data_IF_880493717225
#
_entry.id   IF_880493717225
#
_cell.length_a   1.000
_cell.length_b   1.000
_cell.length_c   1.000
_cell.angle_alpha   90.00
_cell.angle_beta   90.00
_cell.angle_gamma   90.00
#
_symmetry.space_group_name_H-M   'P 1'
#
loop_
_entity.id
_entity.type
_entity.pdbx_description
1 polymer ?
#
# COMPACT_ATOMS: atom_id res chain seq x y z
N UNK A 1 21.29 -16.38 -47.20
CA UNK A 1 21.51 -16.95 -45.86
C UNK A 1 21.38 -15.95 -44.73
N UNK A 2 20.43 -15.52 -43.98
CA UNK A 2 19.90 -14.06 -43.05
C UNK A 2 19.81 -15.21 -41.82
N UNK A 3 21.19 -14.78 -40.97
CA UNK A 3 21.19 -15.62 -39.88
C UNK A 3 20.18 -14.49 -38.72
N UNK A 4 19.79 -16.17 -37.68
CA UNK A 4 19.22 -15.80 -36.89
C UNK A 4 19.90 -14.79 -35.34
N UNK A 5 18.61 -13.74 -35.33
CA UNK A 5 19.57 -12.40 -34.66
C UNK A 5 18.64 -11.78 -33.19
N UNK A 6 17.07 -12.18 -33.70
CA UNK A 6 16.32 -11.40 -33.02
C UNK A 6 15.94 -11.53 -31.31
N UNK A 7 16.25 -13.06 -30.77
CA UNK A 7 15.14 -13.81 -30.03
C UNK A 7 15.99 -13.78 -28.73
N UNK A 8 17.17 -13.46 -28.57
CA UNK A 8 17.99 -13.02 -27.22
C UNK A 8 17.25 -11.62 -26.54
N UNK A 9 16.51 -10.61 -26.95
CA UNK A 9 15.98 -9.79 -26.09
C UNK A 9 14.55 -10.27 -24.91
N UNK A 10 13.57 -10.79 -25.58
CA UNK A 10 12.54 -11.21 -25.04
C UNK A 10 12.41 -12.01 -24.11
N UNK A 11 13.33 -13.03 -23.92
CA UNK A 11 13.82 -14.17 -22.83
C UNK A 11 14.28 -13.05 -21.89
N UNK A 12 15.22 -12.34 -21.93
CA UNK A 12 15.78 -11.60 -20.62
C UNK A 12 14.93 -9.89 -20.17
N UNK A 13 14.17 -10.09 -20.94
CA UNK A 13 13.22 -8.49 -20.55
C UNK A 13 12.01 -8.79 -19.16
N UNK A 14 11.63 -10.29 -19.53
CA UNK A 14 10.80 -10.62 -18.56
C UNK A 14 11.06 -10.69 -16.99
N UNK A 15 12.36 -11.46 -17.04
CA UNK A 15 13.11 -11.33 -16.26
C UNK A 15 13.78 -10.05 -15.14
N UNK A 16 13.94 -9.21 -16.19
CA UNK A 16 14.52 -7.52 -15.36
C UNK A 16 12.87 -6.98 -14.83
N UNK A 17 12.34 -6.53 -15.71
CA UNK A 17 10.89 -6.40 -15.47
C UNK A 17 9.97 -6.90 -14.14
N UNK A 18 10.00 -8.62 -14.20
CA UNK A 18 9.17 -8.93 -13.06
C UNK A 18 10.46 -8.88 -11.75
N UNK A 19 11.93 -8.83 -11.81
CA UNK A 19 12.32 -8.09 -10.70
C UNK A 19 12.01 -6.85 -10.23
N UNK A 20 12.13 -5.48 -11.10
CA UNK A 20 11.36 -4.45 -10.68
C UNK A 20 10.30 -4.57 -9.85
N UNK A 21 9.18 -5.07 -10.66
CA UNK A 21 8.05 -4.93 -10.27
C UNK A 21 7.82 -6.24 -8.63
N UNK A 22 8.67 -6.99 -8.32
CA UNK A 22 9.02 -7.45 -7.51
C UNK A 22 9.34 -6.73 -6.08
N UNK A 23 10.77 -5.75 -6.17
CA UNK A 23 11.37 -5.21 -5.58
C UNK A 23 10.21 -4.04 -5.15
N UNK A 24 9.46 -3.45 -6.38
CA UNK A 24 8.20 -1.94 -6.07
C UNK A 24 7.59 -2.67 -5.26
N UNK A 25 7.37 -3.90 -5.06
CA UNK A 25 6.12 -4.15 -4.06
C UNK A 25 6.38 -4.78 -2.56
N UNK A 26 7.67 -5.51 -3.01
CA UNK A 26 8.32 -6.06 -2.06
C UNK A 26 8.54 -4.08 -0.62
N UNK A 27 9.31 -3.36 -1.05
CA UNK A 27 9.08 -1.84 -1.02
C UNK A 27 8.01 -1.41 -0.51
N UNK A 28 6.67 -1.93 -0.71
CA UNK A 28 5.37 -1.53 -0.63
C UNK A 28 4.86 -1.72 0.36
N UNK A 29 5.35 -3.62 0.66
CA UNK A 29 4.42 -4.30 1.14
C UNK A 29 4.57 -3.61 2.88
N UNK A 30 5.34 -3.03 3.31
CA UNK A 30 5.21 -2.55 5.03
C UNK A 30 4.31 -1.07 4.78
N UNK A 31 3.77 -0.84 3.50
CA UNK A 31 2.80 0.25 3.84
C UNK A 31 1.60 0.05 3.34
N UNK A 32 0.96 -0.59 2.45
CA UNK A 32 -0.03 -1.11 2.46
C UNK A 32 -0.69 -2.38 3.10
N UNK A 33 0.45 -3.42 2.96
CA UNK A 33 0.01 -4.74 3.75
C UNK A 33 0.21 -5.30 5.24
N UNK A 34 1.40 -4.75 5.78
CA UNK A 34 1.85 -4.75 7.56
C UNK A 34 0.74 -4.04 8.57
N UNK A 35 0.28 -2.67 8.04
CA UNK A 35 -0.64 -2.26 9.07
C UNK A 35 -2.08 -2.64 8.81
N UNK A 36 -2.28 -3.88 7.81
CA UNK A 36 -3.69 -4.52 7.53
C UNK A 36 -3.69 -5.61 8.35
N UNK A 37 -2.50 -6.42 8.28
CA UNK A 37 -2.05 -7.31 9.08
C UNK A 37 -2.02 -7.20 10.54
N UNK A 38 -1.91 -6.36 11.14
CA UNK A 38 -1.42 -5.79 12.78
C UNK A 38 -2.44 -4.81 12.95
N UNK A 39 -3.49 -4.89 11.94
CA UNK A 39 -5.06 -3.66 13.00
C UNK A 39 -4.79 -3.32 14.42
N UNK A 40 -4.63 -4.64 14.76
CA UNK A 40 -4.55 -4.42 16.79
C UNK A 40 -3.66 -3.53 17.33
N UNK A 41 -2.41 -3.40 16.96
CA UNK A 41 -1.60 -2.24 16.91
C UNK A 41 -1.63 -1.05 16.33
N UNK A 42 -1.58 -0.97 15.20
CA UNK A 42 -2.18 0.14 14.36
C UNK A 42 -3.22 0.97 15.18
N UNK A 43 -4.44 0.57 15.17
CA UNK A 43 -5.34 0.69 16.11
C UNK A 43 -5.04 1.37 17.44
N UNK A 44 -4.41 0.98 18.39
CA UNK A 44 -4.24 1.32 19.57
C UNK A 44 -2.80 2.83 19.69
N UNK A 45 -2.16 2.70 18.72
CA UNK A 45 -1.38 3.64 18.78
C UNK A 45 -2.38 4.61 17.79
N UNK A 46 -3.30 4.66 16.78
CA UNK A 46 -4.14 5.93 16.54
C UNK A 46 -5.07 6.33 17.90
N UNK A 47 -5.34 5.85 18.80
CA UNK A 47 -6.15 5.55 19.61
C UNK A 47 -5.64 6.83 20.41
N UNK A 48 -4.35 6.24 20.58
CA UNK A 48 -3.28 7.38 21.18
C UNK A 48 -3.25 8.68 20.73
N UNK A 49 -2.78 8.71 19.62
CA UNK A 49 -2.44 9.85 18.40
C UNK A 49 -2.98 10.64 17.71
N UNK A 50 -4.79 10.27 18.61
CA UNK A 50 -6.03 10.83 17.84
C UNK A 50 -6.70 11.28 19.18
N UNK A 51 -5.99 10.79 20.18
CA UNK A 51 -7.15 10.96 21.38
C UNK A 51 -7.30 12.80 21.87
N UNK A 52 -8.46 13.18 21.95
CA UNK A 52 -8.75 14.17 22.16
C UNK A 52 -9.16 15.38 20.29
N UNK A 53 -9.06 14.67 19.49
CA UNK A 53 -9.03 15.43 17.88
C UNK A 53 -10.77 15.34 17.63
N UNK A 54 -11.53 15.38 17.59
CA UNK A 54 -12.58 15.55 16.68
C UNK A 54 -12.77 16.22 14.97
N UNK A 55 -12.12 14.66 14.53
CA UNK A 55 -11.82 14.65 12.98
C UNK A 55 -12.96 15.62 12.15
N UNK A 56 -14.44 15.50 12.48
CA UNK A 56 -15.58 16.79 11.86
C UNK A 56 -14.90 18.07 11.97
N UNK A 57 -13.96 18.48 12.82
CA UNK A 57 -13.73 20.04 12.99
C UNK A 57 -12.19 20.29 12.39
N UNK A 58 -11.38 19.06 12.07
CA UNK A 58 -10.13 19.56 11.77
C UNK A 58 -10.53 19.17 9.97
N UNK A 59 -11.06 18.35 9.99
CA UNK A 59 -11.16 18.18 8.20
C UNK A 59 -11.89 19.49 7.53
N UNK A 60 -11.30 19.95 6.53
CA UNK A 60 -12.10 21.05 5.20
C UNK A 60 -13.38 20.89 5.27
N UNK A 61 -14.46 21.85 5.30
CA UNK A 61 -15.97 22.13 5.00
C UNK A 61 -16.00 21.43 3.80
N UNK A 62 -16.85 20.89 3.42
CA UNK A 62 -17.26 20.12 2.00
C UNK A 62 -16.84 19.22 1.48
N UNK A 63 -16.45 18.21 2.53
CA UNK A 63 -15.31 16.95 2.15
C UNK A 63 -16.17 16.21 3.26
N UNK A 64 -16.13 14.89 2.39
CA UNK A 64 -16.75 13.72 3.50
C UNK A 64 -15.76 13.47 4.52
N UNK A 65 -16.25 13.09 5.68
CA UNK A 65 -15.16 12.09 6.79
C UNK A 65 -14.96 11.28 6.07
N UNK A 66 -13.42 10.99 6.47
CA UNK A 66 -12.39 9.96 5.87
C UNK A 66 -12.75 8.72 6.93
N UNK A 67 -13.16 7.62 6.13
CA UNK A 67 -13.22 6.40 7.07
C UNK A 67 -11.80 5.63 7.77
N UNK A 68 -12.23 5.70 8.61
CA UNK A 68 -10.72 5.32 9.37
C UNK A 68 -10.89 3.49 8.67
N UNK A 69 -9.61 3.21 8.60
CA UNK A 69 -8.98 2.42 7.82
C UNK A 69 -8.97 0.76 8.83
N UNK A 70 -8.90 1.09 9.90
CA UNK A 70 -8.37 0.40 11.32
C UNK A 70 -9.92 0.46 12.33
N UNK A 71 -11.09 1.21 11.71
CA UNK A 71 -12.19 1.08 12.78
C UNK A 71 -12.73 -0.25 12.74
N UNK A 72 -13.10 -0.63 13.83
CA UNK A 72 -13.66 -2.29 14.33
C UNK A 72 -14.73 -2.25 13.71
N UNK A 73 -15.33 -3.43 12.48
CA UNK A 73 -16.45 -3.65 12.26
C UNK A 73 -17.59 -4.18 13.19
N UNK A 74 -18.03 -3.03 14.06
CA UNK A 74 -19.02 -3.24 14.64
C UNK A 74 -20.67 -3.91 14.53
N UNK A 75 -20.95 -5.76 14.69
CA UNK A 75 -21.77 -6.27 14.12
C UNK A 75 -23.20 -5.33 14.96
#
# INVERSE_FOLDING_TARGET
MRGFGGDLYAGRDFCKHGLTLGAVAAAFYPIFFYPMTHNKEYRDVQNVNRAGINQADVQPVGLKVWSDPFKPTDK
#
